data_IF_254269063956
#
_entry.id   IF_254269063956
#
_cell.length_a   1.000
_cell.length_b   1.000
_cell.length_c   1.000
_cell.angle_alpha   90.00
_cell.angle_beta   90.00
_cell.angle_gamma   90.00
#
_symmetry.space_group_name_H-M   'P 1'
#
loop_
_entity.id
_entity.type
_entity.pdbx_description
1 polymer ?
#
# COMPACT_ATOMS: atom_id res chain seq x y z
N UNK A 1 5.40 4.55 7.57
CA UNK A 1 6.27 5.13 7.87
C UNK A 1 7.65 5.46 7.14
N UNK A 2 7.91 3.56 6.10
CA UNK A 2 9.55 3.59 5.58
C UNK A 2 8.63 4.47 3.81
N UNK A 3 7.58 5.56 3.65
CA UNK A 3 7.72 6.25 2.58
C UNK A 3 7.33 7.67 2.73
N UNK A 4 7.32 7.57 3.94
CA UNK A 4 7.56 9.12 4.22
C UNK A 4 9.06 9.12 4.67
N UNK A 5 9.96 8.23 5.03
CA UNK A 5 11.75 8.86 5.03
C UNK A 5 11.98 8.20 4.27
N UNK A 6 11.86 7.37 3.09
CA UNK A 6 12.02 7.63 1.74
C UNK A 6 11.99 8.92 0.80
N UNK A 7 10.64 9.65 1.16
CA UNK A 7 10.54 10.92 0.48
C UNK A 7 11.98 11.76 1.29
N UNK A 8 11.58 12.53 2.79
CA UNK A 8 12.23 13.33 3.61
C UNK A 8 14.00 12.69 3.66
N UNK A 9 14.35 11.65 3.22
CA UNK A 9 15.88 11.34 3.19
C UNK A 9 16.25 11.13 1.62
N UNK A 10 15.80 10.99 0.77
CA UNK A 10 15.64 10.12 -0.54
C UNK A 10 16.90 8.87 -0.87
N UNK A 11 16.75 8.40 1.09
CA UNK A 11 17.82 7.38 0.94
C UNK A 11 17.12 5.89 0.34
N UNK A 12 17.97 4.94 -0.44
CA UNK A 12 17.23 4.26 -0.82
C UNK A 12 16.68 2.74 0.05
N UNK A 13 17.65 2.64 1.12
CA UNK A 13 16.99 1.75 2.14
C UNK A 13 15.44 1.61 2.36
N UNK A 14 15.08 2.97 2.82
CA UNK A 14 13.88 3.45 3.07
C UNK A 14 12.86 3.09 2.16
N UNK A 15 13.32 3.51 0.53
CA UNK A 15 12.58 3.20 -0.77
C UNK A 15 12.10 1.78 -0.91
N UNK A 16 13.12 0.90 -0.29
CA UNK A 16 12.94 -0.57 -1.00
C UNK A 16 12.04 -1.09 0.59
N UNK A 17 12.51 -1.19 1.44
CA UNK A 17 11.50 -1.28 2.67
C UNK A 17 10.01 -0.73 2.72
N UNK A 18 9.31 0.23 2.03
CA UNK A 18 8.68 0.60 1.66
C UNK A 18 7.98 -0.01 0.17
N UNK A 19 8.66 -0.47 -0.60
CA UNK A 19 7.96 -0.69 -2.08
C UNK A 19 7.82 -2.14 -1.15
N UNK A 20 8.57 -3.35 -0.37
CA UNK A 20 8.83 -4.27 0.41
C UNK A 20 7.17 -4.88 0.48
N UNK A 21 7.09 -3.89 1.74
CA UNK A 21 5.72 -3.44 2.37
C UNK A 21 4.49 -3.28 1.55
N UNK A 22 4.75 -2.45 0.64
CA UNK A 22 3.19 -2.46 -0.17
C UNK A 22 3.28 -3.77 -0.83
N UNK A 23 3.80 -4.55 -1.61
CA UNK A 23 3.99 -5.47 -2.21
C UNK A 23 3.38 -6.52 -1.21
N UNK A 24 3.98 -6.83 -0.22
CA UNK A 24 3.43 -7.94 1.14
C UNK A 24 1.90 -7.54 0.95
N UNK A 25 1.14 -6.22 1.42
CA UNK A 25 -0.04 -5.89 1.42
C UNK A 25 -1.14 -6.60 -0.06
N UNK A 26 -0.08 -5.67 -0.74
CA UNK A 26 -1.09 -6.29 -1.96
C UNK A 26 -1.43 -7.78 -2.54
N UNK A 27 -0.16 -9.02 -1.97
CA UNK A 27 -0.24 -10.09 -2.27
C UNK A 27 -1.08 -10.63 -1.24
N UNK A 28 -1.10 -10.33 0.02
CA UNK A 28 -1.55 -11.08 0.85
C UNK A 28 -2.34 -10.61 1.96
N UNK A 29 -3.16 -8.93 1.85
CA UNK A 29 -3.77 -8.56 2.52
C UNK A 29 -4.45 -7.61 1.71
N UNK A 30 -4.97 -7.99 1.00
CA UNK A 30 -5.91 -6.99 -0.07
C UNK A 30 -7.20 -8.45 -0.59
N UNK A 31 -8.39 -8.01 -0.34
CA UNK A 31 -9.27 -9.14 -0.61
C UNK A 31 -9.81 -8.58 -2.20
N UNK A 32 -10.30 -9.18 -2.75
CA UNK A 32 -11.21 -8.51 -4.00
C UNK A 32 -11.69 -8.15 -4.47
N UNK A 33 -11.96 -7.12 -3.67
CA UNK A 33 -12.84 -5.26 -3.67
C UNK A 33 -11.38 -4.51 -3.61
N UNK A 34 -10.33 -5.03 -3.55
CA UNK A 34 -9.31 -4.09 -2.88
C UNK A 34 -8.84 -3.54 -1.81
N UNK A 35 -9.70 -4.34 -0.55
CA UNK A 35 -10.01 -3.59 0.42
C UNK A 35 -8.39 -4.12 1.22
N UNK A 36 -7.74 -3.66 2.12
CA UNK A 36 -6.99 -3.89 3.25
C UNK A 36 -7.26 -4.82 4.40
N UNK A 37 -7.54 -6.21 4.44
CA UNK A 37 -7.72 -7.01 5.91
C UNK A 37 -7.03 -6.86 6.96
N UNK A 38 -7.02 -6.99 8.35
CA UNK A 38 -6.52 -6.63 9.29
C UNK A 38 -4.95 -7.30 9.83
N UNK A 39 -5.30 -8.62 9.35
CA UNK A 39 -3.43 -9.03 9.89
C UNK A 39 -3.46 -10.97 9.38
N UNK A 40 -2.67 -11.08 9.38
CA UNK A 40 -2.23 -12.47 8.83
C UNK A 40 -1.08 -13.09 10.18
N UNK A 41 -2.16 -14.36 10.42
CA UNK A 41 -1.72 -15.27 11.41
C UNK A 41 -0.21 -15.92 11.26
N UNK A 42 0.82 -15.87 12.30
CA UNK A 42 2.06 -16.59 12.28
C UNK A 42 1.90 -17.90 12.57
N UNK A 43 1.01 -18.21 13.44
CA UNK A 43 0.62 -19.85 14.39
C UNK A 43 0.82 -20.67 13.33
N UNK A 44 1.92 -21.89 13.39
CA UNK A 44 2.19 -22.79 12.52
C UNK A 44 0.10 -23.49 12.59
N UNK A 45 -0.17 -23.65 13.75
CA UNK A 45 -1.98 -24.39 13.16
C UNK A 45 -2.36 -23.56 11.89
N UNK A 46 -2.04 -22.11 12.37
CA UNK A 46 -3.14 -21.39 11.35
C UNK A 46 -2.89 -20.91 9.50
N UNK A 47 -1.90 -21.78 9.79
CA UNK A 47 -1.33 -21.59 7.77
C UNK A 47 -1.35 -20.70 7.13
N UNK A 48 -0.96 -19.23 7.95
CA UNK A 48 -0.72 -18.31 7.57
C UNK A 48 -2.67 -17.48 6.90
N UNK A 49 -3.21 -17.56 7.96
CA UNK A 49 -4.63 -17.23 7.97
C UNK A 49 -4.90 -16.00 8.01
N UNK A 50 -5.79 -15.32 7.20
CA UNK A 50 -5.71 -13.79 7.10
C UNK A 50 -7.21 -13.66 7.72
N UNK A 51 -7.08 -12.49 8.92
CA UNK A 51 -8.15 -12.17 9.45
C UNK A 51 -9.28 -11.37 8.28
N UNK A 52 -10.01 -11.82 8.25
CA UNK A 52 -10.96 -10.74 7.13
C UNK A 52 -11.88 -9.37 7.96
N UNK A 53 -11.28 -9.16 9.00
CA UNK A 53 -11.97 -8.03 9.45
C UNK A 53 -11.42 -6.69 8.99
N UNK A 54 -12.09 -5.81 8.60
CA UNK A 54 -12.30 -4.85 7.50
C UNK A 54 -11.87 -3.33 9.17
N UNK A 55 -11.11 -3.00 8.86
CA UNK A 55 -10.56 -1.05 9.83
C UNK A 55 -10.48 -0.20 8.65
N UNK A 56 -11.22 0.77 8.21
CA UNK A 56 -11.11 1.77 7.30
C UNK A 56 -9.51 2.40 7.36
N UNK A 57 -8.89 2.03 8.59
CA UNK A 57 -7.16 3.08 8.91
C UNK A 57 -6.52 1.84 8.13
N UNK A 58 -6.57 0.63 8.27
CA UNK A 58 -5.91 -0.15 7.45
C UNK A 58 -5.92 -0.19 5.83
N UNK A 59 -7.00 0.23 5.05
CA UNK A 59 -6.86 1.21 3.91
C UNK A 59 -6.11 2.46 3.97
N UNK A 60 -6.45 3.44 4.76
CA UNK A 60 -6.20 4.66 4.73
C UNK A 60 -4.56 4.99 4.99
N UNK A 61 -4.32 4.30 5.57
CA UNK A 61 -2.26 4.13 5.78
C UNK A 61 -2.13 3.41 4.85
N UNK A 62 -2.40 2.33 3.65
CA UNK A 62 -2.26 1.95 3.04
C UNK A 62 -2.27 2.98 1.77
N UNK A 63 -3.38 3.54 1.85
CA UNK A 63 -3.51 4.49 0.76
C UNK A 63 -2.44 5.69 0.79
N UNK A 64 -1.73 6.45 1.75
CA UNK A 64 -0.97 7.58 2.56
C UNK A 64 0.12 7.07 1.88
N UNK A 65 0.46 5.46 1.96
CA UNK A 65 2.03 4.86 1.86
C UNK A 65 2.04 5.10 0.31
N UNK A 66 1.22 4.30 -0.93
CA UNK A 66 1.90 3.95 -2.08
C UNK A 66 1.12 5.91 -2.79
N UNK A 67 0.75 6.20 -2.10
CA UNK A 67 0.61 7.93 -2.70
C UNK A 67 2.32 8.78 -2.79
N UNK A 68 2.66 8.39 -1.69
CA UNK A 68 3.81 8.96 -1.21
C UNK A 68 5.32 7.94 -2.08
N UNK A 69 5.25 6.75 -2.26
CA UNK A 69 5.88 5.82 -3.72
C UNK A 69 5.59 6.18 -4.94
N UNK A 70 4.14 6.78 -5.36
CA UNK A 70 3.93 7.38 -6.40
C UNK A 70 4.47 8.21 -6.93
N UNK A 71 4.70 9.70 -5.77
CA UNK A 71 5.18 10.82 -6.08
C UNK A 71 6.91 10.54 -6.28
N UNK A 72 7.70 9.63 -5.37
CA UNK A 72 9.20 9.63 -5.00
C UNK A 72 9.42 8.57 -6.21
N UNK A 73 8.53 7.86 -6.94
CA UNK A 73 9.24 6.28 -7.88
C UNK A 73 8.86 7.77 -9.39
N UNK A 74 7.74 8.07 -9.29
CA UNK A 74 7.29 9.06 -10.69
C UNK A 74 6.76 7.68 -11.99
N UNK A 75 6.63 6.43 -10.56
CA UNK A 75 5.97 5.37 -10.85
C UNK A 75 4.30 5.29 -11.84
N UNK A 76 4.03 5.31 -12.63
CA UNK A 76 2.54 5.42 -13.14
C UNK A 76 2.22 4.55 -12.93
N UNK A 77 2.20 3.06 -12.57
CA UNK A 77 1.59 1.82 -12.11
C UNK A 77 1.03 2.02 -10.72
N UNK A 78 1.77 2.83 -10.04
CA UNK A 78 1.66 2.46 -8.45
C UNK A 78 0.18 4.26 -8.39
N UNK A 79 0.40 5.02 -8.83
CA UNK A 79 -0.24 6.28 -9.79
C UNK A 79 -1.91 5.20 -9.63
N UNK A 80 -2.10 4.43 -10.43
CA UNK A 80 -3.19 3.28 -10.55
C UNK A 80 -3.63 2.46 -9.52
N UNK A 81 -3.15 2.49 -8.48
CA UNK A 81 -3.55 2.10 -7.01
C UNK A 81 -4.34 2.80 -6.27
N UNK A 82 -4.13 4.23 -6.42
CA UNK A 82 -5.35 5.40 -6.16
C UNK A 82 -6.07 6.05 -7.21
N UNK A 83 -5.93 6.07 -7.81
CA UNK A 83 -6.77 6.43 -8.95
C UNK A 83 -7.74 5.82 -8.81
N UNK A 84 -8.88 6.11 -8.01
CA UNK A 84 -10.35 5.62 -8.20
C UNK A 84 -10.42 6.69 -9.64
N UNK A 85 -10.53 5.42 -10.83
CA UNK A 85 -10.63 6.20 -12.13
C UNK A 85 -11.97 7.06 -12.24
N UNK A 86 -11.90 8.26 -11.91
CA UNK A 86 -12.72 9.50 -12.19
C UNK A 86 -11.70 10.18 -13.44
N UNK A 87 -11.90 9.98 -14.42
CA UNK A 87 -11.72 10.62 -15.70
C UNK A 87 -12.00 12.34 -15.52
N UNK A 88 -11.80 13.16 -14.78
CA UNK A 88 -12.60 14.40 -14.97
C UNK A 88 -11.51 15.37 -13.90
N UNK A 89 -10.23 15.95 -14.70
CA UNK A 89 -10.30 17.40 -15.03
C UNK A 89 -8.46 17.38 -15.74
N UNK A 90 -9.23 17.94 -17.46
CA UNK A 90 -7.84 18.33 -18.06
C UNK A 90 -7.22 19.84 -17.17
N UNK A 91 -6.26 19.96 -17.03
CA UNK A 91 -5.62 21.42 -16.49
C UNK A 91 -5.99 22.36 -17.76
N UNK A 92 -6.72 23.62 -17.30
CA UNK A 92 -7.06 24.78 -18.01
C UNK A 92 -5.82 25.79 -17.41
#
# INVERSE_FOLDING_TARGET
>A
VSALLAEATSDQMYLDAAVESANFIRLHLLDASNIVLDSMSSMLSESCSVDPTVYPYNSGIYIEGLAILADITRNKSTEALYVLTYPCCPES
#
